data_IF_151256663656
#
_entry.id   IF_151256663656
#
_cell.length_a   1.000
_cell.length_b   1.000
_cell.length_c   1.000
_cell.angle_alpha   90.00
_cell.angle_beta   90.00
_cell.angle_gamma   90.00
#
_symmetry.space_group_name_H-M   'P 1'
#
loop_
_entity.id
_entity.type
_entity.pdbx_description
1 polymer ?
#
# COMPACT_ATOMS: atom_id res chain seq x y z
N UNK A 1 -5.86 -17.06 11.72
CA UNK A 1 -4.87 -15.66 12.54
C UNK A 1 -5.02 -15.26 14.02
N UNK A 2 -3.88 -15.13 14.95
CA UNK A 2 -3.83 -14.40 16.23
C UNK A 2 -4.42 -13.19 16.22
N UNK A 3 -5.27 -12.61 17.87
CA UNK A 3 -5.06 -11.37 18.00
C UNK A 3 -3.69 -10.55 17.61
N UNK A 4 -3.54 -9.24 17.71
CA UNK A 4 -2.59 -8.46 17.31
C UNK A 4 -1.69 -8.44 18.46
N UNK A 5 -0.41 -8.26 18.09
CA UNK A 5 0.72 -8.21 19.34
C UNK A 5 1.15 -7.16 18.48
N UNK A 6 1.82 -6.32 19.83
CA UNK A 6 2.34 -5.17 19.83
C UNK A 6 4.12 -5.59 19.42
N UNK A 7 4.72 -5.36 18.53
CA UNK A 7 6.06 -5.74 18.16
C UNK A 7 7.03 -4.11 18.52
N UNK A 8 6.36 -3.24 18.50
CA UNK A 8 7.37 -1.82 18.93
C UNK A 8 6.23 -0.97 18.64
N UNK A 9 7.51 0.01 18.33
CA UNK A 9 6.91 1.65 18.35
C UNK A 9 8.28 2.53 16.98
N UNK A 10 7.12 2.95 16.13
CA UNK A 10 7.97 4.04 15.64
C UNK A 10 8.12 5.38 16.05
N UNK A 11 9.70 5.55 16.57
CA UNK A 11 9.67 6.63 17.50
C UNK A 11 10.50 7.54 16.84
N UNK A 12 10.53 7.55 15.15
CA UNK A 12 11.86 8.12 14.50
C UNK A 12 10.71 9.50 14.67
N UNK A 13 11.16 10.45 14.53
CA UNK A 13 10.26 11.97 14.46
C UNK A 13 10.00 12.49 13.23
N UNK A 14 10.65 12.05 12.27
CA UNK A 14 10.28 12.00 11.02
C UNK A 14 9.38 11.02 10.38
N UNK A 15 8.98 10.42 10.93
CA UNK A 15 8.08 9.42 10.17
C UNK A 15 6.62 10.18 11.69
N UNK A 16 5.65 11.09 10.95
CA UNK A 16 4.56 11.42 11.78
C UNK A 16 3.42 11.13 11.34
N UNK A 17 3.22 10.91 9.58
CA UNK A 17 1.95 10.41 9.28
C UNK A 17 1.89 9.69 8.48
N UNK A 18 2.44 8.06 8.90
CA UNK A 18 2.55 7.06 8.29
C UNK A 18 1.38 6.57 7.83
N UNK A 19 1.37 6.64 6.19
CA UNK A 19 0.27 6.28 5.45
C UNK A 19 -0.21 5.02 5.01
N UNK A 20 1.08 4.81 4.64
CA UNK A 20 1.19 3.49 3.68
C UNK A 20 2.33 2.57 4.70
N UNK A 21 2.61 1.03 4.18
CA UNK A 21 3.07 0.10 4.94
C UNK A 21 3.00 -0.96 3.80
N UNK A 22 4.85 -1.62 3.84
CA UNK A 22 4.93 -2.67 2.65
C UNK A 22 5.83 -3.54 3.34
N UNK A 23 6.30 -4.97 2.73
CA UNK A 23 7.07 -5.90 3.45
C UNK A 23 8.23 -6.01 2.18
N UNK A 24 9.97 -5.55 2.78
CA UNK A 24 10.60 -5.62 1.62
C UNK A 24 10.91 -6.80 1.17
N UNK A 25 11.07 -7.51 -0.23
CA UNK A 25 11.06 -8.46 -0.96
C UNK A 25 12.63 -8.76 -0.77
N UNK A 26 13.54 -8.05 -0.75
CA UNK A 26 15.45 -7.55 -1.02
C UNK A 26 15.64 -8.02 0.56
N UNK A 27 15.11 -7.29 1.43
CA UNK A 27 16.06 -6.87 2.53
C UNK A 27 15.21 -7.59 3.35
N UNK A 28 15.35 -8.86 4.25
CA UNK A 28 15.00 -9.39 5.30
C UNK A 28 14.66 -8.35 6.63
N UNK A 29 13.45 -8.90 7.17
CA UNK A 29 12.78 -8.22 8.38
C UNK A 29 13.00 -6.42 8.06
N UNK A 30 13.29 -6.20 7.32
CA UNK A 30 12.18 -4.72 6.62
C UNK A 30 11.10 -4.31 6.15
N UNK A 31 10.15 -3.18 6.72
CA UNK A 31 9.04 -2.80 6.27
C UNK A 31 9.43 -1.37 5.77
N UNK A 32 8.61 -0.83 4.56
CA UNK A 32 8.84 0.48 4.28
C UNK A 32 7.25 0.97 4.82
N UNK A 33 7.54 2.68 4.95
CA UNK A 33 6.63 3.39 5.00
C UNK A 33 7.22 4.92 4.35
N UNK A 34 5.57 5.30 4.57
CA UNK A 34 5.87 7.01 4.49
C UNK A 34 4.75 8.45 4.78
N UNK A 35 5.08 9.55 4.70
CA UNK A 35 4.24 10.00 5.28
C UNK A 35 3.61 10.41 4.23
N UNK A 36 2.47 10.71 4.62
CA UNK A 36 0.85 11.09 3.74
C UNK A 36 1.71 12.43 3.28
N UNK A 37 1.62 13.85 3.36
CA UNK A 37 1.56 15.09 2.84
C UNK A 37 2.49 16.09 3.40
N UNK A 38 3.01 16.59 2.58
CA UNK A 38 3.68 18.50 2.55
C UNK A 38 5.14 18.26 3.07
N UNK A 39 5.93 16.76 3.27
CA UNK A 39 7.09 16.41 3.57
C UNK A 39 8.23 16.54 2.02
N UNK A 40 9.36 15.83 2.21
CA UNK A 40 10.00 15.51 1.21
C UNK A 40 9.90 14.10 1.14
N UNK A 41 9.94 14.08 -0.42
CA UNK A 41 9.76 12.34 -0.83
C UNK A 41 10.67 11.16 -0.14
N UNK A 42 10.24 10.88 0.79
CA UNK A 42 10.85 9.88 1.83
C UNK A 42 9.98 8.75 1.79
N UNK A 43 10.44 7.47 1.57
CA UNK A 43 10.35 6.38 1.96
C UNK A 43 11.38 5.60 2.99
N UNK A 44 10.80 5.79 4.41
CA UNK A 44 11.67 5.27 5.39
C UNK A 44 11.72 3.16 5.84
N UNK A 45 12.52 2.97 5.81
CA UNK A 45 12.72 1.55 6.33
C UNK A 45 12.61 1.17 7.87
N UNK A 46 12.13 0.75 8.40
CA UNK A 46 11.78 0.27 10.07
C UNK A 46 12.35 -1.12 9.54
N UNK A 47 12.51 -1.61 11.00
CA UNK A 47 12.68 -3.21 11.29
C UNK A 47 11.44 -3.78 11.77
N UNK A 48 11.19 -4.56 11.40
CA UNK A 48 9.54 -5.48 11.11
C UNK A 48 9.13 -6.27 12.43
N UNK A 49 10.42 -6.38 13.53
CA UNK A 49 10.30 -6.30 14.93
C UNK A 49 10.61 -5.42 15.86
N UNK A 50 10.04 -4.48 15.47
CA UNK A 50 10.67 -3.65 16.38
C UNK A 50 10.21 -1.91 16.10
N UNK A 51 9.77 -1.61 14.89
CA UNK A 51 9.38 -0.58 14.41
C UNK A 51 10.63 0.22 14.15
N UNK A 52 11.66 -0.14 14.73
CA UNK A 52 12.49 1.24 14.45
C UNK A 52 13.18 1.63 13.50
N UNK A 53 13.18 2.89 13.72
CA UNK A 53 13.84 3.43 12.25
C UNK A 53 15.84 2.35 11.72
N UNK A 54 15.89 2.52 10.46
CA UNK A 54 16.88 1.33 9.61
C UNK A 54 17.68 2.33 8.67
N UNK A 55 16.58 3.12 7.57
CA UNK A 55 17.06 4.21 6.70
C UNK A 55 16.02 4.84 6.44
N UNK A 56 16.43 5.73 5.73
CA UNK A 56 15.84 6.67 4.37
C UNK A 56 16.25 6.73 3.26
N UNK A 57 15.30 6.56 2.13
CA UNK A 57 15.03 6.62 0.92
C UNK A 57 14.53 8.02 0.43
N UNK A 58 15.42 8.97 -0.18
CA UNK A 58 14.93 10.01 -0.90
C UNK A 58 14.51 9.84 -2.59
N UNK A 59 13.57 9.87 -2.79
CA UNK A 59 13.49 9.49 -4.07
C UNK A 59 13.26 10.77 -5.37
N UNK A 60 14.00 10.53 -5.82
CA UNK A 60 14.66 12.00 -7.13
C UNK A 60 13.64 11.98 -8.12
N UNK A 61 12.94 12.68 -7.99
CA UNK A 61 12.05 13.18 -9.57
C UNK A 61 10.66 12.91 -8.78
N UNK A 62 10.47 12.26 -8.12
CA UNK A 62 8.85 12.24 -7.34
C UNK A 62 8.58 13.47 -6.08
N UNK A 63 7.65 13.88 -6.49
CA UNK A 63 7.18 15.09 -5.38
C UNK A 63 5.97 14.00 -4.50
N UNK A 64 6.32 14.58 -3.13
CA UNK A 64 4.88 13.94 -1.81
C UNK A 64 3.76 15.00 -1.92
N UNK A 65 2.81 15.11 -2.82
CA UNK A 65 1.94 16.11 -3.10
C UNK A 65 0.81 15.46 -1.82
N UNK A 66 0.38 14.39 -2.08
CA UNK A 66 -0.38 13.25 -1.33
C UNK A 66 -0.38 11.81 -1.39
N UNK A 67 0.58 11.14 -0.43
CA UNK A 67 1.41 9.93 -0.82
C UNK A 67 0.39 9.02 0.35
N UNK A 68 -0.82 8.23 -0.20
CA UNK A 68 -1.71 7.62 0.43
C UNK A 68 -0.73 6.10 0.70
N UNK A 69 -0.37 5.41 0.18
CA UNK A 69 -0.27 4.04 0.30
C UNK A 69 0.76 3.67 -0.64
N UNK A 70 1.37 2.29 -0.21
CA UNK A 70 2.97 1.73 -0.89
C UNK A 70 2.75 0.35 -0.70
N UNK A 71 3.30 -0.20 -1.86
CA UNK A 71 3.35 -1.37 -2.07
C UNK A 71 4.67 -2.19 -2.29
N UNK A 72 4.78 -3.38 -2.14
CA UNK A 72 6.52 -3.96 -2.62
C UNK A 72 5.80 -4.80 -3.69
N UNK A 73 6.54 -4.98 -4.78
CA UNK A 73 5.72 -5.66 -5.88
C UNK A 73 7.09 -6.30 -6.92
N UNK A 74 7.06 -7.03 -7.51
CA UNK A 74 8.07 -7.34 -9.01
C UNK A 74 8.17 -5.54 -10.10
N UNK A 75 8.80 -5.79 -10.27
CA UNK A 75 8.56 -4.61 -11.41
C UNK A 75 8.00 -4.66 -12.65
N UNK A 76 8.34 -5.84 -13.17
CA UNK A 76 7.93 -6.60 -14.19
C UNK A 76 7.27 -8.12 -13.77
N UNK A 77 6.48 -8.90 -14.65
CA UNK A 77 6.49 -10.29 -14.50
C UNK A 77 7.51 -11.23 -13.79
N UNK A 78 7.81 -11.56 -12.95
CA UNK A 78 9.07 -12.41 -12.64
C UNK A 78 10.39 -11.53 -12.61
N UNK A 79 10.19 -10.26 -12.51
CA UNK A 79 11.28 -9.34 -13.11
C UNK A 79 12.30 -8.97 -11.49
N UNK A 80 12.88 -7.86 -10.93
CA UNK A 80 13.41 -7.51 -9.78
C UNK A 80 12.18 -7.21 -8.83
N UNK A 81 12.62 -6.46 -7.52
CA UNK A 81 11.86 -5.98 -6.63
C UNK A 81 11.37 -4.53 -6.75
N UNK A 82 10.00 -3.86 -6.89
CA UNK A 82 10.31 -2.46 -6.80
C UNK A 82 9.26 -2.23 -5.80
N UNK A 83 9.84 -1.03 -5.33
CA UNK A 83 8.62 -0.04 -4.17
C UNK A 83 7.78 0.98 -5.27
N UNK A 84 6.50 0.84 -5.09
CA UNK A 84 5.61 1.40 -5.71
C UNK A 84 4.73 2.20 -4.16
N UNK A 85 5.07 3.32 -4.88
CA UNK A 85 4.35 4.87 -3.88
C UNK A 85 2.88 5.46 -4.78
N UNK A 86 1.74 6.01 -4.26
CA UNK A 86 0.67 5.81 -4.72
C UNK A 86 0.34 7.51 -4.17
N UNK A 87 0.89 8.27 -4.73
CA UNK A 87 0.36 9.79 -4.71
C UNK A 87 -0.65 10.12 -5.82
N UNK A 88 -1.63 10.26 -4.46
CA UNK A 88 -3.17 9.37 -5.09
C UNK A 88 -4.46 10.28 -3.94
N UNK A 89 -3.94 10.95 -3.07
CA UNK A 89 -5.22 11.34 -2.32
C UNK A 89 -5.32 12.63 -3.11
N UNK A 90 -6.56 12.80 -2.61
CA UNK A 90 -7.18 14.67 -2.12
C UNK A 90 -7.43 15.16 -3.78
N UNK A 91 -6.76 14.68 -4.77
CA UNK A 91 -7.18 15.03 -6.28
C UNK A 91 -8.43 15.53 -6.99
N UNK A 92 -8.96 16.33 -6.14
CA UNK A 92 -10.31 17.03 -6.32
C UNK A 92 -10.76 17.44 -7.79
N UNK A 93 -9.56 17.90 -8.69
CA UNK A 93 -8.98 18.53 -9.94
C UNK A 93 -8.76 17.32 -10.64
N UNK A 94 -8.95 16.24 -10.49
CA UNK A 94 -8.63 14.97 -11.72
C UNK A 94 -7.20 15.08 -12.22
N UNK A 95 -6.49 15.64 -11.88
CA UNK A 95 -5.49 16.02 -12.67
C UNK A 95 -3.92 15.43 -12.28
N UNK A 96 -3.82 14.93 -11.64
CA UNK A 96 -2.49 13.82 -11.09
C UNK A 96 -2.51 12.75 -10.27
N UNK A 97 -3.31 11.49 -10.69
CA UNK A 97 -3.09 10.60 -9.63
C UNK A 97 -1.81 9.96 -10.25
N UNK A 98 -1.08 9.57 -9.66
CA UNK A 98 0.57 8.93 -10.11
C UNK A 98 0.62 7.94 -8.89
N UNK A 99 1.41 7.25 -9.57
CA UNK A 99 2.07 6.02 -9.00
C UNK A 99 3.53 6.17 -9.46
N UNK A 100 4.29 6.33 -8.80
CA UNK A 100 5.72 6.07 -8.72
C UNK A 100 6.08 4.70 -8.25
N UNK A 101 7.36 4.24 -9.25
CA UNK A 101 8.17 3.55 -8.89
C UNK A 101 9.28 3.35 -9.07
N UNK A 102 10.05 2.71 -7.82
CA UNK A 102 12.04 2.63 -7.86
C UNK A 102 11.94 0.96 -7.63
N UNK A 103 13.05 1.32 -8.20
CA UNK A 103 13.65 -0.47 -7.77
C UNK A 103 14.10 -0.31 -6.16
N UNK A 104 13.65 -1.53 -5.60
CA UNK A 104 13.97 -1.23 -4.34
C UNK A 104 15.65 -1.76 -4.55
N UNK A 105 16.32 -0.91 -3.30
CA UNK A 105 17.62 -0.57 -3.21
C UNK A 105 18.57 -1.83 -3.06
N UNK A 106 19.54 -1.83 -3.47
CA UNK A 106 20.46 -3.19 -3.05
C UNK A 106 20.53 -3.35 -1.81
N UNK A 107 21.51 -1.47 -1.37
CA UNK A 107 21.96 -1.68 -0.04
C UNK A 107 21.24 -1.02 0.52
N UNK A 108 20.69 -1.24 1.65
CA UNK A 108 19.82 0.01 2.50
C UNK A 108 20.59 0.52 3.59
N UNK A 109 20.74 1.95 2.90
CA UNK A 109 21.34 3.19 3.72
C UNK A 109 20.54 4.19 3.70
N UNK A 110 20.80 5.21 4.44
CA UNK A 110 20.58 6.62 3.83
C UNK A 110 20.61 6.73 2.24
N UNK A 111 19.72 6.84 1.43
CA UNK A 111 20.11 7.07 0.05
C UNK A 111 19.66 7.64 -0.97
N UNK A 112 19.80 8.34 -2.01
CA UNK A 112 18.99 9.32 -2.72
C UNK A 112 18.55 8.38 -3.98
N UNK A 113 17.53 7.81 -4.60
CA UNK A 113 17.52 6.44 -5.69
C UNK A 113 16.73 7.56 -6.73
N UNK A 114 16.78 7.68 -8.03
CA UNK A 114 16.30 7.59 -9.03
C UNK A 114 14.74 7.13 -9.59
N UNK A 115 13.49 7.90 -9.70
CA UNK A 115 12.38 6.84 -10.53
C UNK A 115 12.87 6.01 -11.58
N UNK A 116 12.62 4.65 -10.91
CA UNK A 116 12.72 3.71 -12.25
C UNK A 116 11.61 4.06 -13.43
N UNK A 117 10.18 4.47 -12.98
CA UNK A 117 9.10 4.69 -14.18
C UNK A 117 7.98 5.74 -12.76
N UNK A 118 7.58 6.18 -14.06
CA UNK A 118 5.96 6.96 -13.33
C UNK A 118 4.52 6.66 -13.98
N UNK A 119 3.74 6.44 -13.43
CA UNK A 119 2.57 6.11 -14.17
C UNK A 119 1.38 6.85 -14.09
N UNK A 120 0.90 7.56 -14.68
CA UNK A 120 0.12 9.02 -14.60
C UNK A 120 -1.52 8.46 -14.98
N UNK A 121 -2.12 8.34 -14.62
CA UNK A 121 -3.46 8.04 -14.78
C UNK A 121 -5.04 8.94 -14.54
N UNK A 122 -6.30 8.81 -15.08
CA UNK A 122 -7.25 9.73 -14.87
C UNK A 122 -8.29 8.53 -14.65
N UNK A 123 -9.41 8.53 -13.71
CA UNK A 123 -10.33 7.87 -13.36
C UNK A 123 -11.75 8.79 -13.05
N UNK A 124 -13.03 8.17 -12.84
CA UNK A 124 -14.02 8.53 -12.33
C UNK A 124 -14.26 8.63 -10.83
N UNK A 125 -13.02 8.50 -10.09
CA UNK A 125 -13.15 8.23 -8.79
C UNK A 125 -12.72 10.21 -8.18
N UNK A 126 -12.74 9.92 -7.00
CA UNK A 126 -12.69 11.53 -6.20
C UNK A 126 -11.21 11.49 -5.61
N UNK A 127 -11.19 10.27 -4.96
CA UNK A 127 -9.65 9.60 -4.35
C UNK A 127 -9.48 8.08 -3.60
N UNK A 128 -8.25 7.98 -3.70
CA UNK A 128 -7.79 6.78 -3.51
C UNK A 128 -6.73 6.29 -2.50
N UNK A 129 -6.77 6.18 -1.68
CA UNK A 129 -5.99 5.44 -0.45
C UNK A 129 -5.82 4.23 -0.57
N UNK A 130 -5.47 3.10 -1.39
CA UNK A 130 -4.95 1.53 -1.81
C UNK A 130 -4.42 1.27 -2.89
N UNK A 131 -3.45 0.60 -2.75
CA UNK A 131 -2.69 0.41 -3.79
C UNK A 131 -2.25 -1.27 -3.55
N UNK A 132 -2.02 -1.68 -4.37
CA UNK A 132 -1.78 -3.26 -4.12
C UNK A 132 -0.81 -3.75 -5.62
N UNK A 133 0.23 -4.78 -5.67
CA UNK A 133 0.52 -5.30 -6.63
C UNK A 133 0.78 -6.59 -6.74
N UNK A 134 0.25 -7.22 -7.90
CA UNK A 134 -0.23 -8.74 -7.95
C UNK A 134 1.40 -9.47 -8.32
N UNK A 135 1.73 -10.85 -8.03
CA UNK A 135 2.47 -11.30 -8.36
C UNK A 135 3.21 -10.85 -9.84
N UNK A 136 1.87 -10.88 -11.01
CA UNK A 136 2.06 -10.03 -11.90
C UNK A 136 2.29 -9.09 -12.37
N UNK A 137 3.13 -8.03 -11.73
CA UNK A 137 3.19 -6.52 -11.21
C UNK A 137 2.41 -5.72 -12.08
N UNK A 138 1.22 -6.60 -12.20
CA UNK A 138 -0.10 -5.67 -12.11
C UNK A 138 -0.87 -4.79 -11.27
N UNK A 139 -0.83 -3.49 -11.07
CA UNK A 139 -1.14 -2.41 -10.46
C UNK A 139 -2.46 -2.58 -9.97
N UNK A 140 -3.59 -2.70 -8.45
CA UNK A 140 -4.51 -2.58 -8.14
C UNK A 140 -4.71 -0.84 -7.17
N UNK A 141 -5.63 -0.58 -7.79
CA UNK A 141 -6.06 0.66 -6.85
C UNK A 141 -7.30 0.71 -6.60
N UNK A 142 -7.76 0.52 -5.07
CA UNK A 142 -9.29 0.78 -4.33
C UNK A 142 -9.55 2.49 -4.40
N UNK A 143 -10.77 3.06 -4.83
CA UNK A 143 -11.17 4.04 -4.22
C UNK A 143 -11.55 4.45 -2.68
N UNK A 144 -11.57 5.17 -2.43
CA UNK A 144 -11.94 6.03 -0.40
C UNK A 144 -13.14 7.06 -1.17
N UNK A 145 -14.32 6.09 -1.47
CA UNK A 145 -15.94 6.66 -1.32
C UNK A 145 -16.22 6.15 0.10
N UNK A 146 -16.59 7.41 0.72
CA UNK A 146 -17.29 7.31 2.16
C UNK A 146 -18.84 7.39 1.83
N UNK A 147 -19.37 7.16 0.60
CA UNK A 147 -21.16 7.92 0.64
C UNK A 147 -21.70 6.34 -0.35
N UNK A 148 -20.77 5.85 -0.69
CA UNK A 148 -21.01 4.34 -1.80
C UNK A 148 -19.90 3.32 -1.52
N UNK A 149 -19.88 2.19 -2.41
CA UNK A 149 -18.71 1.23 -2.56
C UNK A 149 -18.16 1.91 -3.22
N UNK A 150 -16.69 1.53 -2.78
CA UNK A 150 -15.81 1.71 -2.98
C UNK A 150 -15.46 1.10 -4.80
N UNK A 151 -14.65 1.42 -5.70
CA UNK A 151 -14.02 0.78 -6.78
C UNK A 151 -12.75 0.41 -6.82
N UNK A 152 -12.49 -1.08 -7.26
CA UNK A 152 -11.40 -1.68 -7.62
C UNK A 152 -11.04 -1.46 -8.86
N UNK A 153 -9.70 -0.74 -9.07
CA UNK A 153 -9.80 -0.68 -11.03
C UNK A 153 -8.25 -1.40 -11.38
N UNK A 154 -7.64 -1.81 -12.14
CA UNK A 154 -6.60 -2.62 -12.95
C UNK A 154 -5.91 -1.34 -13.55
N UNK A 155 -4.51 -1.73 -13.59
CA UNK A 155 -3.80 -1.22 -14.15
C UNK A 155 -2.42 -1.88 -14.71
N UNK A 156 -2.64 -2.61 -15.67
CA UNK A 156 -1.76 -3.72 -16.19
C UNK A 156 -0.12 -3.53 -16.34
N UNK A 157 0.23 -4.53 -15.84
CA UNK A 157 1.84 -4.14 -16.21
C UNK A 157 2.43 -3.42 -17.40
N UNK A 158 1.91 -3.48 -18.47
CA UNK A 158 2.49 -3.01 -20.05
C UNK A 158 2.11 -1.81 -19.62
N UNK A 159 1.73 -1.52 -19.08
CA UNK A 159 0.90 0.25 -19.14
C UNK A 159 1.95 1.53 -18.11
N UNK A 160 3.43 0.99 -18.01
CA UNK A 160 4.09 1.40 -17.40
C UNK A 160 5.12 2.16 -18.89
N UNK A 161 5.32 2.87 -18.87
CA UNK A 161 6.51 3.73 -20.17
C UNK A 161 6.28 4.57 -21.02
N UNK A 162 4.92 4.72 -21.02
CA UNK A 162 4.14 5.63 -22.37
C UNK A 162 4.31 6.59 -22.46
N UNK A 163 4.52 7.51 -21.01
CA UNK A 163 4.50 9.08 -20.63
C UNK A 163 3.51 9.75 -21.11
N UNK A 164 2.38 9.05 -21.84
CA UNK A 164 1.11 9.07 -21.29
C UNK A 164 0.04 8.77 -20.72
N UNK A 165 -0.86 9.54 -20.11
CA UNK A 165 -1.69 9.37 -19.30
C UNK A 165 -2.43 8.38 -19.45
N UNK A 166 -3.06 7.39 -18.24
CA UNK A 166 -3.59 6.65 -18.79
C UNK A 166 -5.52 6.55 -18.11
N UNK A 167 -5.95 6.37 -19.08
CA UNK A 167 -7.95 6.45 -18.35
C UNK A 167 -8.24 5.50 -18.23
N UNK A 168 -8.69 5.40 -16.94
CA UNK A 168 -9.30 3.85 -16.58
C UNK A 168 -10.82 4.30 -16.22
N UNK A 169 -11.37 3.52 -17.23
CA UNK A 169 -12.99 3.25 -17.11
C UNK A 169 -13.56 2.15 -16.57
N UNK A 170 -12.94 1.55 -16.67
CA UNK A 170 -13.46 -0.20 -16.24
C UNK A 170 -12.24 -0.36 -14.47
N UNK A 171 -13.75 -1.33 -14.00
CA UNK A 171 -13.23 -1.83 -12.65
C UNK A 171 -14.73 -2.02 -11.97
N UNK A 172 -14.76 -2.80 -10.74
CA UNK A 172 -15.66 -3.62 -10.40
C UNK A 172 -16.10 -3.04 -8.68
N UNK A 173 -16.69 -2.79 -8.55
CA UNK A 173 -17.25 -1.92 -6.59
C UNK A 173 -17.26 -3.16 -5.82
N UNK A 174 -16.49 -3.04 -4.49
CA UNK A 174 -16.33 -3.68 -3.84
C UNK A 174 -17.99 -4.34 -2.97
N UNK A 175 -18.04 -5.37 -2.33
CA UNK A 175 -19.21 -6.05 -2.06
C UNK A 175 -20.47 -5.13 -0.75
N UNK A 176 -19.73 -4.33 -0.73
CA UNK A 176 -20.53 -3.62 0.70
C UNK A 176 -20.23 -2.51 0.44
N UNK A 177 -21.51 -1.45 1.11
CA UNK A 177 -21.09 0.33 1.51
C UNK A 177 -20.14 0.34 2.42
N UNK A 178 -19.44 1.78 2.23
CA UNK A 178 -18.80 1.87 3.68
C UNK A 178 -19.25 3.43 3.88
N UNK A 179 -20.11 3.37 5.11
CA UNK A 179 -21.13 4.39 5.72
C UNK A 179 -20.08 5.18 6.89
N UNK A 180 -18.50 4.55 7.27
CA UNK A 180 -18.25 5.29 8.68
C UNK A 180 -16.32 4.86 7.78
N UNK A 181 -16.12 5.86 6.56
CA UNK A 181 -15.28 5.98 5.59
C UNK A 181 -14.92 4.65 4.47
N UNK A 182 -14.14 4.78 3.74
CA UNK A 182 -13.92 3.97 2.39
C UNK A 182 -12.52 3.19 3.24
N UNK A 183 -12.22 2.01 2.20
CA UNK A 183 -10.23 1.62 2.30
C UNK A 183 -9.38 2.74 2.84
N UNK A 184 -8.51 2.36 3.26
CA UNK A 184 -7.62 3.21 3.45
C UNK A 184 -6.04 3.00 3.24
N UNK A 185 -5.96 1.26 3.21
CA UNK A 185 -4.72 0.54 2.83
C UNK A 185 -4.86 -0.81 1.74
N UNK A 186 -4.28 -1.32 1.43
CA UNK A 186 -4.85 -3.00 1.20
C UNK A 186 -3.09 -3.66 0.50
N UNK A 187 -3.10 -4.77 0.32
CA UNK A 187 -2.14 -5.71 -0.19
C UNK A 187 -2.45 -6.70 -0.71
N UNK A 188 -1.55 -7.37 -1.96
CA UNK A 188 -1.47 -8.38 -2.29
C UNK A 188 -0.38 -9.31 -1.37
N UNK A 189 -0.29 -10.69 -1.72
CA UNK A 189 0.79 -11.65 -0.78
C UNK A 189 1.81 -11.99 -2.06
N UNK A 190 2.25 -12.26 -1.65
CA UNK A 190 3.36 -13.49 -2.66
C UNK A 190 2.31 -14.55 -3.19
N UNK A 191 1.53 -14.82 -2.90
CA UNK A 191 0.70 -16.07 -2.63
C UNK A 191 -0.58 -15.20 -3.89
N UNK A 192 -0.59 -13.95 -4.04
CA UNK A 192 -1.89 -13.46 -4.54
C UNK A 192 -3.32 -13.28 -2.93
N UNK A 193 -3.16 -13.17 -2.28
CA UNK A 193 -4.29 -13.50 -1.24
C UNK A 193 -4.60 -11.77 -0.94
N UNK A 194 -5.40 -10.99 -0.95
CA UNK A 194 -5.76 -10.13 -0.57
C UNK A 194 -6.09 -9.13 0.72
N UNK A 195 -5.39 -8.22 1.02
CA UNK A 195 -5.71 -7.64 2.22
C UNK A 195 -6.71 -6.25 1.95
N UNK A 196 -7.84 -5.56 2.59
CA UNK A 196 -7.91 -4.22 2.40
C UNK A 196 -8.42 -3.96 4.11
N UNK A 197 -7.89 -2.88 4.25
CA UNK A 197 -7.96 -2.29 5.36
C UNK A 197 -9.05 -1.10 5.28
N UNK A 198 -9.80 -0.88 6.30
CA UNK A 198 -10.47 0.00 6.32
C UNK A 198 -10.42 0.54 7.73
N UNK A 199 -10.74 1.97 8.25
CA UNK A 199 -10.63 2.65 9.53
C UNK A 199 -10.74 1.64 10.59
N UNK A 200 -11.80 1.24 10.36
CA UNK A 200 -12.51 -0.01 11.78
C UNK A 200 -12.15 -1.70 11.68
N UNK A 201 -11.93 -1.86 10.28
CA UNK A 201 -12.20 -3.09 10.30
C UNK A 201 -11.11 -3.54 9.30
N UNK A 202 -10.56 -4.84 9.18
CA UNK A 202 -9.78 -5.23 8.00
C UNK A 202 -10.51 -6.50 7.52
N UNK A 203 -10.27 -6.75 5.88
CA UNK A 203 -10.91 -7.47 5.44
C UNK A 203 -9.81 -8.32 4.46
N UNK A 204 -10.04 -9.88 4.11
CA UNK A 204 -9.10 -10.60 3.53
C UNK A 204 -10.14 -11.75 2.60
N UNK A 205 -9.53 -11.57 1.31
CA UNK A 205 -10.17 -12.35 0.25
C UNK A 205 -8.89 -13.67 0.08
N UNK A 206 -9.25 -14.99 -0.11
CA UNK A 206 -8.83 -16.17 -1.29
C UNK A 206 -8.77 -15.85 -2.06
N UNK A 207 -7.74 -15.29 -2.77
CA UNK A 207 -7.72 -14.97 -4.52
C UNK A 207 -6.99 -16.25 -4.93
N UNK A 208 -7.30 -16.94 -5.68
CA UNK A 208 -6.67 -18.02 -6.48
C UNK A 208 -6.08 -17.56 -7.94
N UNK A 209 -5.03 -17.71 -8.37
CA UNK A 209 -5.24 -17.63 -10.00
C UNK A 209 -5.16 -15.93 -10.49
N UNK A 210 -5.30 -15.34 -9.88
CA UNK A 210 -5.11 -13.79 -10.42
C UNK A 210 -6.74 -13.14 -11.07
N UNK A 211 -7.83 -13.51 -10.58
CA UNK A 211 -9.00 -13.50 -10.49
C UNK A 211 -9.16 -12.12 -9.63
N UNK A 212 -8.59 -11.24 -9.39
CA UNK A 212 -8.68 -10.27 -8.36
C UNK A 212 -10.01 -9.51 -8.74
N UNK A 213 -10.24 -9.07 -9.62
CA UNK A 213 -11.43 -8.23 -10.00
C UNK A 213 -12.91 -9.15 -9.67
N UNK A 214 -12.75 -10.54 -10.28
CA UNK A 214 -13.47 -11.78 -9.79
C UNK A 214 -13.89 -11.82 -8.35
N UNK A 215 -12.67 -11.70 -7.72
CA UNK A 215 -13.09 -12.48 -6.74
C UNK A 215 -13.45 -11.80 -5.52
N UNK A 216 -13.14 -10.33 -5.41
CA UNK A 216 -13.45 -9.27 -4.68
C UNK A 216 -14.86 -8.59 -4.48
N UNK A 217 -15.67 -9.40 -5.08
CA UNK A 217 -16.81 -9.48 -5.41
C UNK A 217 -17.69 -9.98 -4.05
N UNK A 218 -17.03 -11.47 -4.09
CA UNK A 218 -17.29 -12.31 -3.28
C UNK A 218 -16.95 -11.70 -1.50
N UNK A 219 -18.35 -12.26 -0.47
CA UNK A 219 -17.64 -11.61 0.50
C UNK A 219 -16.77 -12.09 1.27
N UNK A 220 -15.99 -11.02 1.98
CA UNK A 220 -14.47 -11.17 2.85
C UNK A 220 -14.85 -12.04 3.99
N UNK A 221 -14.19 -12.44 4.35
CA UNK A 221 -13.85 -12.90 5.78
C UNK A 221 -12.84 -11.73 6.54
N UNK A 222 -13.59 -11.01 7.67
CA UNK A 222 -13.10 -10.20 8.09
C UNK A 222 -12.32 -10.93 9.34
N UNK A 223 -11.15 -9.71 9.34
CA UNK A 223 -9.85 -10.44 10.30
C UNK A 223 -9.65 -9.53 11.75
N UNK A 224 -9.18 -10.51 12.58
CA UNK A 224 -8.72 -9.58 13.88
C UNK A 224 -8.08 -8.28 13.81
N UNK A 225 -8.30 -7.13 14.48
CA UNK A 225 -7.80 -5.93 13.75
C UNK A 225 -8.12 -5.68 15.79
N UNK A 226 -6.94 -4.99 15.91
CA UNK A 226 -6.77 -4.37 16.87
C UNK A 226 -7.42 -2.16 16.66
N UNK A 227 -8.07 -1.98 17.36
CA UNK A 227 -8.81 -0.32 16.53
C UNK A 227 -7.16 0.54 17.09
N UNK A 228 -6.89 1.67 15.77
CA UNK A 228 -5.93 2.30 15.81
C UNK A 228 -6.46 3.48 15.79
N UNK A 229 -5.98 4.74 16.28
CA UNK A 229 -6.25 6.26 16.30
C UNK A 229 -5.55 6.46 14.61
N UNK A 230 -6.35 6.75 13.77
CA UNK A 230 -5.73 7.12 12.05
C UNK A 230 -5.27 5.88 11.91
N UNK A 231 -5.51 4.87 12.08
CA UNK A 231 -5.09 3.63 11.41
C UNK A 231 -5.34 3.60 9.86
N UNK A 232 -4.02 3.64 9.31
CA UNK A 232 -3.89 3.88 7.28
C UNK A 232 -3.36 2.10 6.84
N UNK A 233 -2.29 2.14 7.86
CA UNK A 233 -1.41 1.00 7.07
C UNK A 233 -1.99 -0.49 7.40
N UNK A 234 -1.63 -1.13 5.96
CA UNK A 234 -1.89 -2.53 6.38
C UNK A 234 -0.82 -3.40 5.47
N UNK A 235 0.30 -4.29 5.69
CA UNK A 235 0.85 -5.19 4.34
C UNK A 235 1.20 -6.88 5.13
N UNK A 236 1.28 -7.62 4.27
CA UNK A 236 1.47 -9.17 4.37
C UNK A 236 2.83 -9.06 5.24
N UNK A 237 3.30 -9.54 5.49
CA UNK A 237 4.57 -10.11 5.81
C UNK A 237 5.28 -10.66 4.52
N UNK A 238 6.07 -10.68 4.12
CA UNK A 238 6.32 -11.13 3.24
C UNK A 238 6.61 -12.18 3.04
N UNK A 239 6.32 -13.59 3.46
CA UNK A 239 6.40 -14.94 3.44
C UNK A 239 4.63 -15.50 3.57
N UNK A 240 3.95 -14.35 3.56
CA UNK A 240 2.20 -14.66 3.86
C UNK A 240 2.03 -15.11 5.23
N UNK A 241 3.01 -15.31 5.91
CA UNK A 241 3.15 -16.00 7.71
C UNK A 241 1.75 -14.86 8.42
N UNK A 242 1.78 -14.17 8.42
CA UNK A 242 1.09 -12.84 8.69
C UNK A 242 0.24 -11.27 7.93
N UNK A 243 -0.13 -10.57 8.91
CA UNK A 243 0.57 -9.14 8.43
C UNK A 243 0.61 -8.01 9.74
N UNK A 244 0.75 -7.10 8.92
CA UNK A 244 1.18 -5.67 9.84
C UNK A 244 0.45 -4.88 9.90
N UNK A 245 -0.11 -3.67 10.91
CA UNK A 245 -0.74 -2.56 10.54
C UNK A 245 0.49 -1.64 11.37
N UNK A 246 -0.11 -0.51 10.86
CA UNK A 246 0.63 1.05 11.62
C UNK A 246 -0.25 2.06 11.37
N UNK A 247 -0.75 2.87 12.50
CA UNK A 247 -1.32 4.08 12.34
C UNK A 247 -0.40 4.83 12.15
N UNK A 248 -0.89 6.81 11.92
CA UNK A 248 -0.35 7.98 12.14
C UNK A 248 -0.60 8.65 13.09
N UNK A 249 0.78 9.40 13.20
CA UNK A 249 1.16 9.48 14.37
C UNK A 249 2.84 9.49 15.43
N UNK A 250 2.71 10.04 16.22
CA UNK A 250 4.33 9.86 17.00
C UNK A 250 4.18 8.51 17.86
N UNK A 251 4.91 7.81 18.07
CA UNK A 251 5.28 6.47 18.47
C UNK A 251 4.27 5.66 18.69
N UNK A 252 3.53 5.40 17.14
CA UNK A 252 2.42 4.71 17.15
C UNK A 252 2.93 3.26 17.10
N UNK A 253 2.55 2.34 17.74
CA UNK A 253 2.25 0.82 18.03
C UNK A 253 2.49 -0.15 16.44
N UNK A 254 3.63 -0.47 16.03
CA UNK A 254 3.49 -1.60 14.89
C UNK A 254 2.98 -3.07 15.78
N UNK A 255 1.51 -3.32 14.91
CA UNK A 255 1.30 -4.58 15.53
C UNK A 255 1.48 -5.61 14.64
N UNK A 256 1.24 -6.75 15.09
CA UNK A 256 1.79 -7.94 14.20
C UNK A 256 0.74 -9.12 14.15
N UNK A 257 -0.07 -9.98 13.52
CA UNK A 257 -1.08 -11.06 13.48
C UNK A 257 -0.87 -12.08 12.83
N UNK A 258 -0.43 -13.35 13.66
CA UNK A 258 0.28 -14.08 13.10
C UNK A 258 -0.69 -14.95 12.49
N UNK A 259 -0.44 -15.71 10.80
CA UNK A 259 -1.36 -17.00 10.61
C UNK A 259 -1.21 -18.00 11.60
N UNK A 260 -2.56 -18.89 11.94
CA UNK A 260 -2.25 -20.24 11.95
C UNK A 260 -2.04 -21.01 10.91
N UNK A 261 -1.50 -21.98 11.16
CA UNK A 261 -1.28 -23.33 9.95
C UNK A 261 -2.92 -24.14 10.05
#
# INVERSE_FOLDING_TARGET
FSCGTTLGYVKNPLITEASGLAASRRHEHILYTHNDSGGESRVFAIGRFTGRYVATITVRGAENVDWEDIAVGPCTPGGQSCIYIADTGGNTDRKSNTVYRIREPSILANVTVDLDSTLKFRWDQNDCETIMVSPGADVYLISKDQSRRSKLVKLPSTTWGSGERVNVTQGIFLPFDSPYGGPVAGDISVNGEVLVKYYLKLYYWNTTNGEYLQSIVRRPRKLPYIYERQGEAVCWDAQGSGYYTLGEGVQQPLYYYRRYD
#
